data_IF_752258351508
#
_entry.id   IF_752258351508
#
_cell.length_a   1.000
_cell.length_b   1.000
_cell.length_c   1.000
_cell.angle_alpha   90.00
_cell.angle_beta   90.00
_cell.angle_gamma   90.00
#
_symmetry.space_group_name_H-M   'P 1'
#
loop_
_entity.id
_entity.type
_entity.pdbx_description
1 polymer ?
#
# COMPACT_ATOMS: atom_id res chain seq x y z
N UNK A 1 -0.60 6.89 11.83
CA UNK A 1 -0.48 8.59 11.20
C UNK A 1 -1.66 8.09 9.91
N UNK A 2 -2.31 8.78 9.29
CA UNK A 2 -3.52 8.97 8.37
C UNK A 2 -3.14 9.68 7.47
N UNK A 3 -3.14 8.94 6.22
CA UNK A 3 -2.90 9.43 4.90
C UNK A 3 -3.53 9.33 3.74
N UNK A 4 -3.82 10.52 3.13
CA UNK A 4 -4.72 10.55 1.68
C UNK A 4 -3.86 9.93 0.49
N UNK A 5 -3.99 8.43 0.32
CA UNK A 5 -3.00 8.26 -0.79
C UNK A 5 -3.96 8.09 -2.15
N UNK A 6 -3.72 7.91 -3.69
CA UNK A 6 -4.03 7.40 -4.85
C UNK A 6 -3.33 5.93 -5.09
N UNK A 7 -4.46 5.12 -5.54
CA UNK A 7 -4.13 4.05 -6.08
C UNK A 7 -4.57 3.83 -7.49
N UNK A 8 -3.40 3.47 -7.85
CA UNK A 8 -2.88 3.44 -9.32
C UNK A 8 -3.11 2.14 -10.63
N UNK A 9 -3.58 1.97 -11.36
CA UNK A 9 -3.19 0.52 -12.53
C UNK A 9 -1.83 0.69 -12.73
N UNK A 10 -0.60 -0.70 -12.82
CA UNK A 10 0.55 -0.42 -12.86
C UNK A 10 0.47 -0.42 -14.60
N UNK A 11 -0.34 -0.89 -15.09
CA UNK A 11 -0.53 -1.00 -16.68
C UNK A 11 -1.06 0.45 -17.27
N UNK A 12 -1.54 1.24 -16.89
CA UNK A 12 -2.07 2.22 -16.58
C UNK A 12 -2.06 3.49 -15.46
N UNK A 13 -0.39 3.83 -15.35
CA UNK A 13 -0.76 4.70 -14.09
C UNK A 13 -1.22 5.73 -14.01
N UNK A 14 -2.22 6.30 -15.02
CA UNK A 14 -2.99 7.86 -15.05
C UNK A 14 -4.01 7.59 -14.72
N UNK A 15 -4.35 5.86 -14.77
CA UNK A 15 -5.81 5.34 -14.19
C UNK A 15 -5.59 5.62 -12.32
N UNK A 16 -6.04 6.06 -11.88
CA UNK A 16 -5.79 6.20 -10.16
C UNK A 16 -7.17 7.04 -9.31
N UNK A 17 -7.24 6.40 -8.32
CA UNK A 17 -8.38 6.66 -7.25
C UNK A 17 -7.78 6.88 -5.88
N UNK A 18 -8.95 8.03 -5.60
CA UNK A 18 -8.10 8.65 -4.23
C UNK A 18 -8.66 7.77 -2.71
N UNK A 19 -7.88 6.67 -1.86
CA UNK A 19 -8.38 7.08 -0.84
C UNK A 19 -7.38 7.14 0.03
N UNK A 20 -9.15 7.80 1.18
CA UNK A 20 -8.39 8.85 2.56
C UNK A 20 -8.26 8.02 3.31
N UNK A 21 -7.22 8.53 4.13
CA UNK A 21 -7.72 7.99 5.94
C UNK A 21 -6.69 6.47 5.80
N UNK A 22 -5.81 6.50 5.01
CA UNK A 22 -4.70 5.37 4.99
C UNK A 22 -4.31 5.24 5.94
N UNK A 23 -3.58 4.17 7.01
CA UNK A 23 -3.05 4.18 7.88
C UNK A 23 -1.67 3.69 7.49
N UNK A 24 -0.90 3.96 7.90
CA UNK A 24 1.09 3.74 7.38
C UNK A 24 1.20 2.83 8.63
N UNK A 25 1.47 0.99 8.43
CA UNK A 25 1.64 0.48 8.89
C UNK A 25 3.16 -0.28 8.49
N UNK A 26 4.31 0.44 9.61
CA UNK A 26 5.26 -0.48 9.64
C UNK A 26 5.59 -1.66 9.48
N UNK A 27 4.45 -2.24 10.02
CA UNK A 27 4.95 -4.08 10.34
C UNK A 27 4.12 -4.98 8.68
N UNK A 28 3.42 -3.70 8.31
CA UNK A 28 2.99 -4.53 7.05
C UNK A 28 4.02 -4.73 5.79
N UNK A 29 4.07 -5.71 5.38
CA UNK A 29 5.21 -5.94 3.93
C UNK A 29 4.56 -5.64 2.31
N UNK A 30 3.03 -5.50 2.82
CA UNK A 30 1.69 -5.36 1.76
C UNK A 30 0.85 -4.23 1.90
N UNK A 31 0.54 -3.87 1.00
CA UNK A 31 -0.35 -2.41 1.17
C UNK A 31 -2.19 -3.24 1.32
N UNK A 32 -2.67 -2.71 2.05
CA UNK A 32 -4.10 -3.40 1.95
C UNK A 32 -5.04 -1.97 0.96
N UNK A 33 -5.50 -2.35 0.35
CA UNK A 33 -6.77 -1.68 -0.30
C UNK A 33 -8.53 -1.85 -0.55
N UNK A 34 -9.14 -1.36 -0.46
CA UNK A 34 -10.78 -1.58 -0.24
C UNK A 34 -11.01 -2.48 -1.39
N UNK A 35 -11.50 -3.47 -1.42
CA UNK A 35 -12.25 -4.54 -2.05
C UNK A 35 -12.44 -3.49 -3.66
N UNK A 36 -13.71 -2.25 -3.44
CA UNK A 36 -13.94 -1.83 -4.41
C UNK A 36 -13.28 -0.54 -5.26
N UNK A 37 -12.46 0.20 -4.71
CA UNK A 37 -11.50 0.42 -5.23
C UNK A 37 -10.18 -0.78 -6.41
N UNK A 38 -10.47 -1.45 -5.72
CA UNK A 38 -9.86 -2.36 -6.38
C UNK A 38 -10.19 -3.12 -7.66
N UNK A 39 -11.69 -3.45 -7.24
CA UNK A 39 -12.64 -3.47 -8.94
C UNK A 39 -12.74 -2.95 -9.46
N UNK A 40 -13.13 -1.08 -9.52
CA UNK A 40 -12.94 -0.04 -10.22
C UNK A 40 -11.98 0.32 -10.86
N UNK A 41 -10.66 -0.23 -10.43
CA UNK A 41 -9.58 -0.17 -11.29
C UNK A 41 -8.95 -0.86 -11.96
N UNK A 42 -10.18 -2.28 -11.77
CA UNK A 42 -9.83 -3.62 -12.79
C UNK A 42 -8.55 -4.23 -12.80
N UNK A 43 -7.59 -3.88 -10.99
CA UNK A 43 -6.57 -4.55 -10.42
C UNK A 43 -7.21 -6.19 -10.18
N UNK A 44 -6.09 -7.01 -10.75
CA UNK A 44 -6.42 -8.52 -10.66
C UNK A 44 -5.63 -9.06 -9.36
N UNK A 45 -6.18 -10.13 -9.12
CA UNK A 45 -5.05 -10.60 -8.10
C UNK A 45 -4.71 -12.19 -7.86
N UNK A 46 -3.87 -12.00 -9.48
CA UNK A 46 -3.57 -13.06 -9.94
C UNK A 46 -2.59 -14.49 -8.93
N UNK A 47 -1.96 -14.05 -8.12
CA UNK A 47 -0.65 -14.41 -7.19
C UNK A 47 -1.89 -14.77 -5.81
N UNK A 48 -1.38 -15.61 -4.99
CA UNK A 48 -1.53 -16.43 -3.21
C UNK A 48 -0.23 -16.25 -2.78
N UNK A 49 -0.52 -15.31 -1.36
CA UNK A 49 0.42 -15.59 -0.71
C UNK A 49 0.19 -16.09 0.65
N UNK A 50 1.05 -16.52 1.33
CA UNK A 50 0.78 -16.97 3.09
C UNK A 50 0.89 -15.96 3.71
N UNK A 51 0.52 -15.32 5.04
CA UNK A 51 0.50 -14.46 5.62
C UNK A 51 -0.42 -14.91 7.11
N UNK A 52 1.36 -14.68 7.85
CA UNK A 52 1.19 -14.76 9.19
C UNK A 52 0.73 -14.16 9.71
N UNK A 53 -0.50 -14.11 10.78
CA UNK A 53 -1.24 -13.50 11.72
C UNK A 53 -1.19 -13.12 12.91
N UNK A 54 -0.82 -11.77 14.21
CA UNK A 54 -0.75 -11.58 15.11
C UNK A 54 -0.46 -12.61 15.97
N UNK A 55 -1.84 -13.26 16.03
CA UNK A 55 -2.15 -14.52 16.72
C UNK A 55 -1.21 -15.75 16.34
N UNK A 56 -0.27 -15.94 15.63
CA UNK A 56 0.75 -17.25 15.23
C UNK A 56 -0.52 -17.77 13.76
N UNK A 57 -1.65 -17.55 13.55
CA UNK A 57 -2.27 -18.17 12.18
C UNK A 57 -1.63 -17.71 11.17
N UNK A 58 -1.65 -18.83 10.15
CA UNK A 58 -1.32 -18.37 8.43
C UNK A 58 -2.61 -18.44 7.80
N UNK A 59 -2.41 -17.67 6.87
CA UNK A 59 -3.85 -17.41 6.26
C UNK A 59 -3.38 -17.17 4.65
N UNK A 60 -3.90 -17.74 3.83
CA UNK A 60 -3.54 -17.35 2.39
C UNK A 60 -4.61 -16.33 1.64
N UNK A 61 -3.71 -15.66 0.99
CA UNK A 61 -4.07 -14.14 0.55
C UNK A 61 -4.46 -14.12 -0.94
N UNK A 62 -5.09 -13.66 -1.66
CA UNK A 62 -4.93 -13.34 -2.89
C UNK A 62 -4.03 -11.99 -3.56
N UNK A 63 -3.18 -11.73 -4.16
CA UNK A 63 -2.26 -10.46 -4.27
C UNK A 63 -2.11 -10.17 -5.51
N UNK A 64 -2.63 -8.97 -5.31
CA UNK A 64 -1.91 -7.76 -6.96
C UNK A 64 -0.85 -6.78 -6.93
N UNK A 65 -1.10 -6.02 -7.84
CA UNK A 65 0.01 -5.41 -7.65
C UNK A 65 -0.82 -3.70 -7.96
N UNK A 66 -0.44 -2.81 -7.91
CA UNK A 66 -1.18 -1.54 -7.89
C UNK A 66 0.60 -0.22 -8.01
N UNK A 67 0.08 0.49 -8.56
CA UNK A 67 1.06 2.29 -8.40
C UNK A 67 0.50 2.83 -6.98
N UNK A 68 0.72 3.11 -5.90
CA UNK A 68 0.72 3.87 -4.98
C UNK A 68 0.62 4.99 -5.03
N UNK A 69 0.46 6.61 -4.61
CA UNK A 69 0.95 7.45 -4.69
C UNK A 69 0.84 8.58 -3.68
N UNK A 70 2.03 8.75 -2.77
CA UNK A 70 1.77 9.88 -1.90
C UNK A 70 1.99 11.22 -1.96
N UNK A 71 1.56 12.37 -1.94
CA UNK A 71 2.31 13.44 -2.45
C UNK A 71 2.98 13.43 -3.87
N UNK A 72 4.31 13.96 -4.21
CA UNK A 72 4.68 13.60 -5.35
C UNK A 72 5.27 12.64 -5.76
N UNK A 73 5.35 11.70 -4.71
CA UNK A 73 5.92 10.33 -4.66
C UNK A 73 5.47 8.94 -5.05
N UNK A 74 5.72 8.13 -5.73
CA UNK A 74 4.97 6.76 -5.74
C UNK A 74 5.57 5.89 -6.17
N UNK A 75 5.39 4.87 -5.84
CA UNK A 75 5.95 3.37 -5.69
C UNK A 75 5.01 2.12 -6.26
N UNK A 76 5.39 1.32 -7.16
CA UNK A 76 4.64 -0.01 -6.99
C UNK A 76 4.70 -0.78 -5.94
N UNK A 77 3.65 -1.41 -5.58
CA UNK A 77 4.00 -2.64 -4.32
C UNK A 77 2.48 -3.48 -4.89
N UNK A 78 3.09 -4.96 -3.78
CA UNK A 78 1.83 -5.93 -3.92
C UNK A 78 0.78 -5.28 -3.07
N UNK A 79 -0.39 -5.51 -3.46
CA UNK A 79 -1.40 -5.26 -2.39
C UNK A 79 -2.29 -6.54 -2.43
N UNK A 80 -2.90 -6.25 -0.96
CA UNK A 80 -3.88 -7.68 -0.44
C UNK A 80 -5.46 -6.19 -0.58
N UNK A 81 -6.68 -7.42 -1.00
CA UNK A 81 -7.56 -6.39 -0.75
C UNK A 81 -8.40 -6.35 1.04
N UNK A 82 -9.56 -5.69 1.20
CA UNK A 82 -9.95 -5.54 2.72
C UNK A 82 -11.73 -5.17 2.27
N UNK A 83 -12.38 -5.50 2.91
CA UNK A 83 -14.07 -5.25 2.85
C UNK A 83 -13.87 -3.18 2.29
N UNK A 84 -14.84 -3.36 1.61
CA UNK A 84 -16.02 -2.08 1.29
C UNK A 84 -15.82 -1.26 2.99
N UNK A 85 -15.31 -0.01 3.16
CA UNK A 85 -15.55 0.40 4.10
C UNK A 85 -14.47 0.40 5.50
N UNK A 86 -13.98 -0.64 4.99
CA UNK A 86 -12.55 -1.02 6.18
C UNK A 86 -11.58 0.47 5.49
N UNK A 87 -10.37 0.31 6.64
CA UNK A 87 -9.55 0.92 6.31
C UNK A 87 -8.35 0.67 5.62
N UNK A 88 -7.87 1.64 4.46
CA UNK A 88 -6.89 1.20 3.70
C UNK A 88 -5.39 0.95 5.12
N UNK A 89 -4.23 0.52 4.20
CA UNK A 89 -3.14 0.48 4.85
C UNK A 89 -1.72 0.51 3.96
N UNK A 90 -1.01 1.48 4.15
CA UNK A 90 -0.05 1.78 3.57
C UNK A 90 1.52 1.16 4.00
N UNK A 91 2.02 -0.02 3.10
CA UNK A 91 3.25 -0.60 3.57
C UNK A 91 4.65 -0.20 3.94
N UNK A 92 4.95 -0.44 4.77
CA UNK A 92 6.81 0.16 4.88
C UNK A 92 7.84 -0.21 3.51
N UNK A 93 7.23 -1.39 2.98
CA UNK A 93 7.66 -1.48 1.33
C UNK A 93 7.33 -0.79 0.87
N UNK A 94 6.00 0.42 0.48
CA UNK A 94 5.60 1.34 -0.14
C UNK A 94 6.55 2.70 0.36
N UNK A 95 6.45 2.50 1.37
CA UNK A 95 7.15 3.77 1.90
C UNK A 95 8.87 4.01 1.86
N UNK A 96 9.59 2.52 1.79
CA UNK A 96 10.56 2.35 1.18
C UNK A 96 10.97 2.32 -0.51
N UNK A 97 9.23 2.30 -1.05
CA UNK A 97 10.31 2.39 -2.31
C UNK A 97 9.50 3.88 -3.05
N UNK A 98 9.18 4.39 -2.21
CA UNK A 98 9.13 6.13 -2.14
C UNK A 98 10.10 7.00 -2.03
N UNK A 99 10.68 6.26 -1.40
CA UNK A 99 11.87 7.32 -0.35
C UNK A 99 11.29 8.33 0.85
N UNK A 100 10.56 7.79 1.46
CA UNK A 100 9.96 7.96 2.66
C UNK A 100 10.72 6.99 3.92
N UNK A 101 10.72 7.69 4.86
CA UNK A 101 11.62 7.47 6.04
C UNK A 101 10.22 7.40 7.29
N UNK A 102 9.68 6.49 8.34
CA UNK A 102 8.87 7.37 9.41
C UNK A 102 9.98 7.31 10.68
N UNK A 103 9.57 8.58 11.10
CA UNK A 103 10.43 8.44 12.96
C UNK A 103 9.23 7.90 13.51
N UNK A 104 10.16 7.31 14.30
CA UNK A 104 9.55 6.04 15.18
C UNK A 104 8.81 7.11 16.42
N UNK A 105 9.49 8.20 16.53
CA UNK A 105 9.35 8.70 17.89
C UNK A 105 8.08 9.51 17.56
N UNK A 106 8.17 10.41 16.15
CA UNK A 106 6.96 11.32 16.06
C UNK A 106 5.91 10.59 15.38
N UNK A 107 6.29 9.63 14.35
CA UNK A 107 5.32 9.02 13.75
C UNK A 107 5.03 9.64 12.18
N UNK A 108 6.21 10.58 11.99
CA UNK A 108 6.15 11.88 10.79
C UNK A 108 6.51 11.45 10.03
N UNK A 109 6.46 11.27 8.40
CA UNK A 109 7.34 10.79 7.39
C UNK A 109 8.09 12.03 6.99
N UNK A 110 9.92 11.22 6.94
CA UNK A 110 10.47 12.14 6.29
C UNK A 110 10.83 11.81 4.98
N UNK A 111 11.02 12.87 3.83
CA UNK A 111 11.65 12.78 2.49
C UNK A 111 13.24 12.11 2.59
N UNK A 112 13.59 11.14 1.50
CA UNK A 112 15.00 10.60 1.26
C UNK A 112 15.67 10.56 -0.01
N UNK A 113 16.76 11.60 -0.06
CA UNK A 113 17.08 11.43 -1.16
C UNK A 113 17.85 9.79 -1.68
N UNK A 114 17.18 9.09 -2.96
CA UNK A 114 17.93 8.22 -3.15
C UNK A 114 19.59 8.03 -3.42
N UNK A 115 20.07 7.27 -2.76
CA UNK A 115 21.56 7.03 -3.32
C UNK A 115 21.81 6.04 -4.33
N UNK A 116 22.65 6.85 -5.05
CA UNK A 116 23.53 5.83 -5.70
C UNK A 116 24.83 5.69 -5.50
N UNK A 117 25.45 4.24 -6.37
CA UNK A 117 26.70 3.99 -5.80
C UNK A 117 27.70 4.21 -6.96
#
# INVERSE_FOLDING_TARGET
MLVDIQVCRVDKPRICRWVKNAVIDTRATVSAIPVDVAHELGITFPRRREFQLANGKKVARPIGAAVIRLEDRSAADDVITVPTGARATLSLCALGGMGYEVNPKTGRLKKLDAALL
#
